data_IF_674379211627
#
_entry.id   IF_674379211627
#
_cell.length_a   1.000
_cell.length_b   1.000
_cell.length_c   1.000
_cell.angle_alpha   90.00
_cell.angle_beta   90.00
_cell.angle_gamma   90.00
#
_symmetry.space_group_name_H-M   'P 1'
#
loop_
_entity.id
_entity.type
_entity.pdbx_description
1 polymer ?
#
# COMPACT_ATOMS: atom_id res chain seq x y z
N UNK A 1 -26.35 -68.12 -29.34
CA UNK A 1 -26.77 -66.73 -29.07
C UNK A 1 -25.84 -66.22 -29.22
N UNK A 2 -25.84 -65.24 -30.51
CA UNK A 2 -25.92 -63.86 -30.47
C UNK A 2 -25.94 -63.04 -29.95
N UNK A 3 -24.39 -62.63 -29.95
CA UNK A 3 -24.49 -61.10 -30.48
C UNK A 3 -24.65 -59.65 -30.07
N UNK A 4 -23.66 -59.17 -29.37
CA UNK A 4 -23.20 -57.29 -29.88
C UNK A 4 -23.52 -56.34 -28.98
N UNK A 5 -22.44 -55.96 -28.83
CA UNK A 5 -22.10 -54.46 -28.65
C UNK A 5 -22.55 -53.51 -27.44
N UNK A 6 -21.26 -53.00 -26.92
CA UNK A 6 -20.70 -51.61 -27.22
C UNK A 6 -21.26 -50.35 -27.19
N UNK A 7 -20.53 -49.47 -25.54
CA UNK A 7 -20.26 -47.85 -25.49
C UNK A 7 -20.20 -47.76 -24.53
N UNK A 8 -18.65 -47.49 -24.59
CA UNK A 8 -18.14 -46.57 -23.21
C UNK A 8 -18.07 -45.10 -24.07
N UNK A 9 -18.70 -43.80 -23.61
CA UNK A 9 -18.23 -42.71 -24.01
C UNK A 9 -17.50 -41.82 -23.15
N UNK A 10 -16.41 -41.81 -23.54
CA UNK A 10 -15.14 -41.07 -22.95
C UNK A 10 -15.36 -39.59 -24.15
N UNK A 11 -15.88 -38.44 -22.73
CA UNK A 11 -15.93 -37.51 -23.15
C UNK A 11 -14.28 -36.57 -22.88
N UNK A 12 -13.80 -36.64 -23.56
CA UNK A 12 -12.30 -34.94 -23.65
C UNK A 12 -13.24 -34.25 -23.85
N UNK A 13 -12.85 -33.41 -22.70
CA UNK A 13 -12.74 -31.65 -22.98
C UNK A 13 -11.86 -31.10 -23.36
N UNK A 14 -12.02 -30.54 -24.70
CA UNK A 14 -10.28 -29.76 -24.58
C UNK A 14 -10.42 -28.42 -24.22
N UNK A 15 -10.22 -27.37 -23.43
CA UNK A 15 -10.33 -25.85 -23.20
C UNK A 15 -8.82 -25.37 -23.93
N UNK A 16 -8.99 -24.73 -24.69
CA UNK A 16 -8.28 -23.67 -25.44
C UNK A 16 -7.53 -22.77 -24.56
N UNK A 17 -5.94 -22.33 -24.59
CA UNK A 17 -5.50 -21.37 -23.94
C UNK A 17 -5.63 -20.12 -24.54
N UNK A 18 -6.01 -19.19 -23.80
CA UNK A 18 -6.76 -18.42 -23.83
C UNK A 18 -5.02 -16.89 -23.91
N UNK A 19 -4.42 -16.69 -24.67
CA UNK A 19 -3.25 -15.94 -25.06
C UNK A 19 -3.57 -14.97 -24.87
N UNK A 20 -2.41 -14.10 -23.67
CA UNK A 20 -2.60 -13.03 -23.35
C UNK A 20 -2.44 -11.91 -24.85
N UNK A 21 -2.57 -10.57 -24.86
CA UNK A 21 -2.24 -9.35 -25.49
C UNK A 21 -2.50 -8.20 -24.98
N UNK A 22 -0.88 -7.98 -24.94
CA UNK A 22 -0.78 -7.04 -24.15
C UNK A 22 -0.35 -5.61 -25.54
N UNK A 23 -1.19 -4.42 -25.32
CA UNK A 23 -0.93 -3.17 -25.96
C UNK A 23 0.35 -2.58 -25.94
N UNK A 24 1.26 -2.06 -26.46
CA UNK A 24 2.30 -2.06 -26.49
C UNK A 24 2.32 -0.70 -27.39
N UNK A 25 3.28 0.76 -27.03
CA UNK A 25 3.28 2.33 -27.59
C UNK A 25 2.79 3.16 -26.39
N UNK A 26 2.74 4.31 -26.17
CA UNK A 26 3.87 4.97 -26.87
C UNK A 26 5.10 6.18 -26.44
N UNK A 27 5.81 5.94 -26.93
CA UNK A 27 6.92 7.36 -26.65
C UNK A 27 6.88 8.63 -27.34
N UNK A 28 6.61 10.09 -26.04
CA UNK A 28 7.67 11.09 -26.21
C UNK A 28 8.22 11.53 -25.54
N UNK A 29 9.42 11.99 -25.48
CA UNK A 29 10.50 12.96 -25.01
C UNK A 29 10.16 14.57 -24.66
N UNK A 30 10.02 15.22 -23.46
CA UNK A 30 10.07 16.57 -23.75
C UNK A 30 11.23 16.53 -21.88
N UNK A 31 12.68 17.15 -22.09
CA UNK A 31 13.15 17.27 -21.42
C UNK A 31 12.90 18.94 -20.94
N UNK A 32 13.38 18.88 -18.87
CA UNK A 32 13.36 20.05 -18.53
C UNK A 32 14.48 20.11 -17.14
N UNK A 33 15.50 21.04 -17.75
CA UNK A 33 16.45 21.29 -16.78
C UNK A 33 16.38 21.94 -15.42
N UNK A 34 16.72 21.13 -14.05
CA UNK A 34 16.31 22.29 -12.78
C UNK A 34 17.24 22.95 -12.70
N UNK A 35 16.47 24.49 -12.70
CA UNK A 35 16.96 25.20 -11.75
C UNK A 35 16.88 25.40 -10.41
N UNK A 36 18.21 25.73 -9.64
CA UNK A 36 18.72 25.63 -8.81
C UNK A 36 18.69 26.94 -7.55
N UNK A 37 17.76 27.00 -6.37
CA UNK A 37 17.47 28.51 -5.70
C UNK A 37 17.88 27.82 -4.76
N UNK A 38 18.70 28.39 -3.44
CA UNK A 38 19.42 28.48 -2.25
C UNK A 38 18.45 28.38 -1.44
N UNK A 39 18.73 27.57 -0.17
CA UNK A 39 18.28 27.80 1.20
C UNK A 39 18.29 29.11 1.61
N UNK A 40 16.77 29.31 2.41
CA UNK A 40 17.13 30.07 3.55
C UNK A 40 16.49 29.23 5.19
N UNK A 41 17.11 29.61 6.33
CA UNK A 41 17.23 28.61 7.33
C UNK A 41 15.72 29.75 8.03
N UNK A 42 14.85 28.49 9.17
CA UNK A 42 14.55 28.58 10.40
C UNK A 42 14.00 27.59 10.75
N UNK A 43 14.77 27.65 12.15
CA UNK A 43 14.83 26.18 13.59
C UNK A 43 13.35 26.33 13.49
N UNK A 44 12.78 24.86 13.45
CA UNK A 44 12.41 24.10 14.44
C UNK A 44 12.47 22.36 14.43
N UNK A 45 12.11 22.21 16.30
CA UNK A 45 12.76 20.32 16.00
C UNK A 45 11.45 19.96 15.47
N UNK A 46 11.79 19.43 13.92
CA UNK A 46 10.83 18.32 13.15
C UNK A 46 11.48 17.98 11.68
N UNK A 47 11.73 19.36 11.51
CA UNK A 47 12.20 19.35 10.09
C UNK A 47 13.54 18.57 9.64
N UNK A 48 14.30 17.95 10.59
CA UNK A 48 15.10 17.80 10.01
C UNK A 48 14.96 15.92 9.49
N UNK A 49 14.22 14.83 10.33
CA UNK A 49 13.78 13.99 10.08
C UNK A 49 12.92 13.95 8.58
N UNK A 50 12.38 15.31 8.37
CA UNK A 50 11.29 15.53 6.81
C UNK A 50 12.13 15.99 5.86
N UNK A 51 13.54 16.42 6.00
CA UNK A 51 14.07 17.12 5.09
C UNK A 51 14.61 15.89 4.58
N UNK A 52 15.65 15.12 5.44
CA UNK A 52 16.40 13.89 5.68
C UNK A 52 15.35 12.76 4.52
N UNK A 53 13.85 12.74 4.49
CA UNK A 53 13.47 12.06 3.87
C UNK A 53 12.85 12.68 2.25
N UNK A 54 12.99 14.01 2.41
CA UNK A 54 12.59 14.53 1.04
C UNK A 54 13.78 14.40 0.45
N UNK A 55 14.95 14.51 0.70
CA UNK A 55 16.24 14.72 0.10
C UNK A 55 16.49 12.60 -0.51
N UNK A 56 16.34 12.03 0.44
CA UNK A 56 15.78 10.44 0.25
C UNK A 56 15.01 10.21 -0.97
N UNK A 57 14.15 11.11 -1.12
CA UNK A 57 13.09 10.91 -2.26
C UNK A 57 13.60 11.64 -3.54
N UNK A 58 14.15 12.55 -3.50
CA UNK A 58 14.79 13.31 -4.58
C UNK A 58 15.93 12.75 -5.41
N UNK A 59 16.25 11.53 -4.31
CA UNK A 59 17.29 10.86 -5.37
C UNK A 59 16.74 9.45 -5.87
N UNK A 60 15.40 9.14 -5.91
CA UNK A 60 14.51 7.49 -5.91
C UNK A 60 14.00 7.92 -7.07
N UNK A 61 14.33 8.49 -7.97
CA UNK A 61 13.32 8.21 -9.30
C UNK A 61 12.88 6.79 -9.77
N UNK A 62 12.39 5.67 -8.83
CA UNK A 62 11.57 4.81 -9.24
C UNK A 62 10.48 4.99 -9.10
N UNK A 63 9.39 4.99 -10.35
CA UNK A 63 8.03 5.40 -10.37
C UNK A 63 7.35 3.87 -9.78
N UNK A 64 7.74 3.70 -8.32
CA UNK A 64 6.50 2.87 -7.63
C UNK A 64 4.97 3.11 -8.40
N UNK A 65 4.85 1.91 -9.00
CA UNK A 65 3.06 1.99 -9.65
C UNK A 65 2.09 2.03 -8.67
N UNK A 66 2.60 2.79 -7.69
CA UNK A 66 1.41 3.09 -6.59
C UNK A 66 0.09 3.86 -6.45
N UNK A 67 -0.32 3.56 -7.72
CA UNK A 67 -1.39 4.33 -8.19
C UNK A 67 -2.42 3.27 -8.36
N UNK A 68 -2.34 1.63 -8.69
CA UNK A 68 -3.09 0.67 -8.42
C UNK A 68 -3.47 0.12 -6.96
N UNK A 69 -4.86 0.26 -6.71
CA UNK A 69 -5.10 -0.73 -6.02
C UNK A 69 -4.99 -1.78 -6.11
N UNK A 70 -5.34 -2.75 -7.66
CA UNK A 70 -4.99 -4.21 -7.71
C UNK A 70 -3.59 -4.47 -7.88
N UNK A 71 -3.63 -5.31 -6.74
CA UNK A 71 -2.52 -6.30 -6.56
C UNK A 71 -1.32 -5.53 -6.04
N UNK A 72 -1.55 -4.37 -5.53
CA UNK A 72 -0.08 -3.41 -4.74
C UNK A 72 1.28 -4.59 -4.37
N UNK A 73 1.82 -4.68 -5.51
CA UNK A 73 3.08 -5.84 -5.53
C UNK A 73 4.32 -4.95 -4.97
N UNK A 74 4.84 -5.52 -4.07
CA UNK A 74 5.69 -5.26 -3.52
C UNK A 74 6.77 -6.98 -3.40
N UNK A 75 8.07 -6.68 -3.66
CA UNK A 75 8.79 -7.92 -4.24
C UNK A 75 8.54 -8.66 -4.70
N UNK A 76 7.56 -8.82 -5.85
CA UNK A 76 6.87 -9.97 -6.18
C UNK A 76 5.53 -10.30 -6.10
N UNK A 77 5.16 -9.75 -5.22
CA UNK A 77 3.50 -10.78 -4.11
C UNK A 77 2.59 -9.45 -4.27
N UNK A 78 1.59 -9.70 -4.32
CA UNK A 78 0.49 -9.14 -4.10
C UNK A 78 0.38 -8.97 -2.77
N UNK A 79 0.48 -7.43 -1.85
CA UNK A 79 -0.10 -7.12 -0.90
C UNK A 79 -1.26 -7.14 -0.08
N UNK A 80 -2.22 -7.08 -1.67
CA UNK A 80 -3.72 -6.94 -1.05
C UNK A 80 -4.09 -8.66 -1.33
N UNK A 81 -4.80 -9.21 0.10
CA UNK A 81 -5.96 -10.30 -0.44
C UNK A 81 -7.11 -9.55 0.29
N UNK A 82 -7.59 -8.63 0.96
CA UNK A 82 -9.06 -8.59 1.64
C UNK A 82 -9.70 -8.09 0.39
N UNK A 83 -10.76 -9.25 0.08
CA UNK A 83 -12.31 -8.41 -0.86
C UNK A 83 -13.11 -7.72 0.16
N UNK A 84 -14.25 -7.70 -0.57
CA UNK A 84 -15.32 -6.98 -0.08
C UNK A 84 -16.16 -7.69 0.67
N UNK A 85 -16.01 -9.11 0.89
CA UNK A 85 -16.69 -10.13 1.71
C UNK A 85 -15.98 -10.24 2.94
N UNK A 86 -14.58 -9.88 2.85
CA UNK A 86 -14.12 -9.84 4.50
C UNK A 86 -14.62 -8.62 5.13
N UNK A 87 -14.78 -7.44 4.56
CA UNK A 87 -15.83 -6.22 5.43
C UNK A 87 -16.88 -6.75 5.65
N UNK A 88 -17.42 -7.94 4.93
CA UNK A 88 -18.73 -8.31 5.20
C UNK A 88 -19.18 -9.01 6.38
N UNK A 89 -17.74 -9.74 6.65
CA UNK A 89 -17.70 -10.69 7.53
C UNK A 89 -17.77 -10.13 8.85
N UNK A 90 -17.05 -8.98 9.18
CA UNK A 90 -16.63 -8.30 10.22
C UNK A 90 -17.81 -7.63 10.94
N UNK A 91 -18.05 -8.32 12.19
CA UNK A 91 -18.99 -7.84 13.33
C UNK A 91 -19.32 -6.24 13.72
N UNK A 92 -20.03 -5.49 13.71
CA UNK A 92 -19.90 -3.81 13.64
C UNK A 92 -18.80 -3.26 13.08
N UNK A 93 -18.65 -3.21 11.63
CA UNK A 93 -17.55 -2.87 11.09
C UNK A 93 -18.46 -1.51 10.56
N UNK A 94 -17.37 -0.09 11.07
CA UNK A 94 -17.78 1.16 10.55
C UNK A 94 -17.88 1.11 9.20
N UNK A 95 -18.71 2.27 8.50
CA UNK A 95 -19.16 2.81 7.21
C UNK A 95 -18.73 4.12 7.68
N UNK A 96 -17.92 5.11 6.44
CA UNK A 96 -17.51 6.73 6.68
C UNK A 96 -18.85 7.02 5.28
N UNK A 97 -20.02 7.11 6.00
CA UNK A 97 -20.49 7.68 4.83
C UNK A 97 -20.01 9.39 4.32
N UNK A 98 -20.70 9.66 3.00
CA UNK A 98 -20.36 10.56 2.64
C UNK A 98 -21.77 11.37 1.45
N UNK A 99 -22.23 11.91 2.34
CA UNK A 99 -23.31 12.65 1.54
C UNK A 99 -23.17 14.29 1.24
N UNK A 100 -23.80 14.56 -0.29
CA UNK A 100 -23.72 15.84 -0.84
C UNK A 100 -22.50 16.00 -1.90
N UNK A 101 -22.24 17.19 -1.79
CA UNK A 101 -20.54 17.51 -3.10
C UNK A 101 -19.50 17.65 -2.05
N UNK A 102 -18.63 17.18 -2.79
CA UNK A 102 -17.06 17.61 -2.23
C UNK A 102 -17.19 19.55 -2.17
N UNK A 103 -16.55 19.82 -0.76
CA UNK A 103 -16.40 21.14 -1.14
C UNK A 103 -15.28 21.79 -0.54
N UNK A 104 -14.23 20.82 -0.61
CA UNK A 104 -12.68 21.45 -0.98
C UNK A 104 -12.62 21.73 1.09
N UNK A 105 -14.17 21.58 1.94
CA UNK A 105 -13.94 22.43 3.30
C UNK A 105 -14.10 20.73 4.37
N UNK A 106 -13.75 21.17 5.49
CA UNK A 106 -14.43 19.92 6.73
C UNK A 106 -15.84 20.06 7.12
N UNK A 107 -16.62 19.23 6.48
CA UNK A 107 -18.07 19.00 6.71
C UNK A 107 -18.19 17.72 7.75
N UNK A 108 -18.37 17.48 8.57
CA UNK A 108 -18.70 16.30 9.67
C UNK A 108 -19.09 15.44 9.37
N UNK A 109 -18.65 14.30 8.94
CA UNK A 109 -19.18 13.23 8.36
C UNK A 109 -19.24 11.88 9.41
N UNK A 110 -20.90 11.54 9.31
CA UNK A 110 -20.54 10.70 10.64
C UNK A 110 -19.96 9.08 10.54
N UNK A 111 -19.53 8.36 11.21
CA UNK A 111 -19.40 6.54 10.93
C UNK A 111 -20.52 6.02 11.67
N UNK A 112 -20.67 5.35 10.97
CA UNK A 112 -22.18 4.57 11.69
C UNK A 112 -21.94 2.79 11.62
N UNK A 113 -22.16 2.36 12.24
CA UNK A 113 -21.98 0.87 13.00
C UNK A 113 -22.83 -0.20 11.20
N UNK A 114 -22.68 -0.89 10.76
CA UNK A 114 -22.94 -1.54 9.31
C UNK A 114 -23.63 -3.01 10.38
N UNK A 115 -24.10 -3.46 9.85
CA UNK A 115 -24.79 -4.81 9.52
C UNK A 115 -23.93 -5.90 8.95
N UNK A 116 -23.21 -7.11 9.71
CA UNK A 116 -22.66 -7.87 8.85
C UNK A 116 -23.83 -8.50 7.42
N UNK A 117 -23.24 -8.90 6.62
CA UNK A 117 -23.72 -9.35 5.49
C UNK A 117 -24.31 -8.19 4.59
N UNK A 118 -24.11 -7.10 5.15
CA UNK A 118 -25.21 -6.18 4.04
C UNK A 118 -24.07 -4.98 3.93
N UNK A 119 -23.40 -4.76 2.43
CA UNK A 119 -22.29 -3.97 1.94
C UNK A 119 -23.42 -2.30 1.98
N UNK A 120 -22.72 -1.46 2.23
CA UNK A 120 -23.12 -0.12 2.23
C UNK A 120 -23.43 0.44 1.04
N UNK A 121 -24.18 0.47 -0.04
CA UNK A 121 -24.25 1.26 -1.42
C UNK A 121 -23.32 2.45 -1.21
N UNK A 122 -22.72 2.28 -2.56
CA UNK A 122 -21.66 3.10 -2.62
C UNK A 122 -20.57 3.15 -1.58
N UNK A 123 -19.88 1.79 -0.51
CA UNK A 123 -19.14 2.19 -0.09
C UNK A 123 -18.08 0.91 -1.00
N UNK A 124 -16.77 0.66 -0.45
CA UNK A 124 -16.30 0.09 -1.27
C UNK A 124 -15.07 -0.50 0.92
N UNK A 125 -14.75 -1.93 0.35
CA UNK A 125 -13.24 -2.26 1.25
C UNK A 125 -12.45 -1.64 1.32
N UNK A 126 -12.01 -0.85 2.49
CA UNK A 126 -10.53 0.02 2.74
C UNK A 126 -10.15 -0.48 4.03
N UNK A 127 -8.97 -0.32 3.59
CA UNK A 127 -7.63 -0.63 4.63
C UNK A 127 -7.22 0.68 5.47
N UNK A 128 -7.30 0.87 6.65
CA UNK A 128 -7.12 2.02 7.44
C UNK A 128 -5.77 2.61 6.97
N UNK A 129 -4.85 1.78 7.21
CA UNK A 129 -3.32 1.79 6.79
C UNK A 129 -3.67 1.53 4.96
N UNK A 130 -3.51 2.12 4.54
CA UNK A 130 -3.14 2.16 2.71
C UNK A 130 -2.00 1.23 2.40
N UNK A 131 -2.16 0.37 1.96
CA UNK A 131 -1.32 -0.63 0.97
C UNK A 131 -0.12 -0.29 0.97
N UNK A 132 0.13 1.03 0.04
CA UNK A 132 0.41 1.81 -0.46
C UNK A 132 1.88 2.42 0.39
N UNK A 133 1.69 2.69 1.87
CA UNK A 133 2.34 2.80 2.40
C UNK A 133 3.72 1.79 2.69
N UNK A 134 2.84 0.56 3.11
CA UNK A 134 3.56 -0.47 3.33
C UNK A 134 4.38 -1.29 1.78
N UNK A 135 4.22 -1.05 0.73
CA UNK A 135 4.45 -1.12 -0.78
C UNK A 135 6.09 -0.24 -0.81
N UNK A 136 5.88 1.34 -0.24
CA UNK A 136 6.80 2.18 -0.59
C UNK A 136 7.75 1.86 0.76
N UNK A 137 7.60 1.17 1.92
CA UNK A 137 8.18 0.67 2.60
C UNK A 137 9.06 -0.34 1.87
N UNK A 138 8.62 -1.07 2.13
CA UNK A 138 9.03 -2.14 1.34
C UNK A 138 10.11 -2.40 0.24
N UNK A 139 10.02 -1.52 -0.71
CA UNK A 139 10.66 -1.32 -1.96
C UNK A 139 12.00 -0.34 -1.69
N UNK A 140 11.45 0.71 -1.21
CA UNK A 140 12.28 1.94 -0.65
C UNK A 140 13.41 1.46 0.32
N UNK A 141 13.22 0.71 0.96
CA UNK A 141 14.23 0.51 2.31
C UNK A 141 15.49 -0.85 1.95
N UNK A 142 15.24 -0.83 0.49
CA UNK A 142 15.62 -2.23 -0.09
C UNK A 142 15.33 -2.91 0.78
N UNK A 143 14.43 -3.47 1.08
CA UNK A 143 13.58 -4.84 2.50
C UNK A 143 13.52 -5.55 0.80
N UNK A 144 13.23 -5.49 -0.07
CA UNK A 144 12.97 -6.12 -1.45
C UNK A 144 14.11 -7.19 -1.62
N UNK A 145 15.04 -7.06 -1.67
CA UNK A 145 16.58 -7.05 -1.95
C UNK A 145 16.87 -8.61 -1.19
N UNK A 146 16.82 -8.57 -0.04
CA UNK A 146 16.49 -9.41 1.07
C UNK A 146 15.98 -11.14 0.69
N UNK A 147 14.93 -10.86 -0.12
CA UNK A 147 13.66 -12.02 -0.75
C UNK A 147 14.44 -13.14 -0.80
N UNK A 148 15.45 -13.50 -2.41
CA UNK A 148 15.95 -14.15 -2.80
C UNK A 148 16.88 -14.68 -2.09
N UNK A 149 17.71 -14.33 -1.89
CA UNK A 149 18.23 -15.11 -0.29
C UNK A 149 17.76 -15.40 0.65
N UNK A 150 17.04 -14.85 1.19
CA UNK A 150 15.54 -15.66 2.40
C UNK A 150 15.10 -16.74 1.85
N UNK A 151 14.79 -16.69 0.48
CA UNK A 151 14.14 -17.94 -0.28
C UNK A 151 15.12 -19.03 -0.74
N UNK A 152 16.48 -18.63 -1.13
CA UNK A 152 17.26 -19.82 -1.53
C UNK A 152 17.89 -20.34 -0.02
N UNK A 153 18.07 -19.67 1.00
CA UNK A 153 18.35 -20.46 2.58
C UNK A 153 17.50 -21.32 3.43
N UNK A 154 16.01 -20.84 2.93
CA UNK A 154 15.38 -21.39 3.24
C UNK A 154 13.99 -22.71 2.64
N UNK A 155 14.52 -22.50 1.40
CA UNK A 155 13.72 -23.94 0.14
C UNK A 155 12.59 -23.82 0.75
N UNK A 156 11.74 -22.24 0.37
CA UNK A 156 10.46 -22.12 0.46
C UNK A 156 9.75 -22.29 -1.16
N UNK A 157 8.51 -23.35 -0.89
CA UNK A 157 7.99 -23.90 -1.90
C UNK A 157 7.73 -22.43 -2.91
N UNK A 158 6.67 -21.77 -1.95
CA UNK A 158 6.06 -20.45 -2.45
C UNK A 158 6.73 -18.95 -2.88
N UNK A 159 8.22 -19.30 -2.20
CA UNK A 159 9.36 -18.27 -2.52
C UNK A 159 8.88 -16.80 -1.76
N UNK A 160 8.80 -15.91 -2.75
CA UNK A 160 8.82 -14.55 -2.03
C UNK A 160 7.54 -14.31 -0.90
N UNK A 161 6.23 -15.24 -1.65
CA UNK A 161 4.85 -15.09 -0.97
C UNK A 161 5.07 -15.43 0.64
N UNK A 162 6.17 -16.95 0.66
CA UNK A 162 6.03 -17.60 2.14
C UNK A 162 6.68 -16.55 3.14
N UNK A 163 7.61 -16.01 2.43
CA UNK A 163 8.15 -15.13 3.65
C UNK A 163 7.25 -13.85 3.73
N UNK A 164 6.89 -13.13 2.73
CA UNK A 164 5.87 -11.98 2.76
C UNK A 164 4.62 -12.40 3.66
N UNK A 165 3.81 -13.35 4.02
CA UNK A 165 3.03 -14.25 4.61
C UNK A 165 2.43 -13.48 5.65
N UNK A 166 3.43 -12.67 6.97
CA UNK A 166 3.19 -12.40 8.05
C UNK A 166 3.02 -11.25 7.72
N UNK A 167 3.70 -10.30 6.87
CA UNK A 167 3.30 -8.97 6.39
C UNK A 167 1.83 -9.09 6.36
N UNK A 168 1.19 -9.51 5.01
CA UNK A 168 0.63 -9.52 4.08
C UNK A 168 -0.85 -10.25 5.01
N UNK A 169 -0.71 -10.93 6.45
CA UNK A 169 -1.62 -11.56 7.21
C UNK A 169 -1.66 -10.01 8.09
N UNK A 170 -1.29 -9.47 8.60
CA UNK A 170 -1.22 -7.83 9.33
C UNK A 170 -2.11 -7.01 8.56
N UNK A 171 -1.60 -7.11 7.61
CA UNK A 171 -1.98 -5.51 6.59
C UNK A 171 -3.90 -6.09 6.52
N UNK A 172 -3.63 -7.18 6.07
CA UNK A 172 -5.20 -7.67 5.50
C UNK A 172 -6.21 -8.45 6.50
N UNK A 173 -5.63 -7.90 8.26
CA UNK A 173 -6.16 -8.23 9.20
C UNK A 173 -7.39 -7.21 9.64
N UNK A 174 -8.52 -7.76 9.97
CA UNK A 174 -9.93 -7.94 10.34
C UNK A 174 -9.85 -5.52 10.93
N UNK A 175 -9.19 -5.73 11.65
CA UNK A 175 -9.08 -5.01 12.30
C UNK A 175 -8.48 -3.05 11.68
N UNK A 176 -7.80 -3.53 9.93
CA UNK A 176 -7.60 -3.00 9.17
C UNK A 176 -8.73 -2.64 8.32
N UNK A 177 -9.69 -3.17 8.30
CA UNK A 177 -10.68 -3.13 7.34
C UNK A 177 -11.97 -2.17 7.70
N UNK A 178 -12.28 -1.59 6.72
CA UNK A 178 -13.80 -0.90 6.97
C UNK A 178 -14.02 -0.24 5.81
N UNK A 179 -15.23 0.23 5.78
CA UNK A 179 -15.89 0.54 5.02
C UNK A 179 -16.20 1.73 4.27
N UNK A 180 -15.57 1.91 3.34
CA UNK A 180 -15.26 3.78 2.86
C UNK A 180 -16.30 3.87 1.91
N UNK A 181 -16.87 5.02 1.77
CA UNK A 181 -17.69 5.62 0.21
C UNK A 181 -16.44 5.66 -0.89
N UNK A 182 -16.50 5.21 -2.23
CA UNK A 182 -15.57 4.93 -3.36
C UNK A 182 -15.10 6.48 -3.72
N UNK A 183 -15.76 7.49 -3.66
CA UNK A 183 -14.98 9.11 -3.99
C UNK A 183 -13.92 8.85 -2.61
N UNK A 184 -14.53 9.00 -1.46
CA UNK A 184 -13.54 9.18 -0.84
C UNK A 184 -12.20 8.39 -0.59
N UNK A 185 -12.66 6.89 -0.45
CA UNK A 185 -11.31 5.77 -0.72
C UNK A 185 -10.51 5.94 -2.20
N UNK A 186 -11.12 6.17 -3.40
CA UNK A 186 -10.55 6.86 -4.29
C UNK A 186 -9.56 8.22 -4.23
N UNK A 187 -9.91 8.96 -3.42
CA UNK A 187 -9.07 10.43 -3.10
C UNK A 187 -7.93 10.19 -1.99
N UNK A 188 -8.73 8.95 -1.15
CA UNK A 188 -7.62 8.49 -0.10
C UNK A 188 -5.88 7.95 -0.42
N UNK A 189 -6.84 7.28 -1.76
CA UNK A 189 -5.35 6.89 -2.82
C UNK A 189 -4.23 7.76 -2.90
N UNK A 190 -4.74 8.83 -3.83
CA UNK A 190 -4.00 9.75 -3.96
C UNK A 190 -3.50 10.72 -3.03
N UNK A 191 -4.09 10.92 -2.12
CA UNK A 191 -3.88 11.49 -0.74
C UNK A 191 -2.62 11.31 -0.27
N UNK A 192 -2.68 9.55 0.00
CA UNK A 192 -1.23 8.54 0.44
C UNK A 192 0.02 8.68 0.17
N UNK A 193 -0.50 8.73 -1.64
CA UNK A 193 0.82 8.93 -2.53
C UNK A 193 1.31 9.91 -2.82
N UNK A 194 0.41 11.17 -2.68
CA UNK A 194 1.28 12.59 -2.16
C UNK A 194 1.73 13.18 -1.58
N UNK A 195 1.38 12.65 0.16
CA UNK A 195 1.65 12.87 1.61
C UNK A 195 3.13 11.84 1.36
N UNK A 196 3.30 10.39 0.79
CA UNK A 196 4.54 10.12 1.09
C UNK A 196 5.90 10.19 0.16
N UNK A 197 5.40 11.22 -1.16
CA UNK A 197 6.05 11.99 -1.40
C UNK A 197 6.49 13.67 -1.65
N UNK A 198 6.29 14.05 -0.32
CA UNK A 198 5.78 15.06 -0.18
C UNK A 198 5.53 16.25 -1.34
N UNK A 199 4.68 15.76 -1.71
CA UNK A 199 3.78 16.34 -2.92
C UNK A 199 2.63 17.14 -2.33
N UNK A 200 2.20 18.57 -2.52
CA UNK A 200 1.38 19.54 -1.87
C UNK A 200 -0.13 19.34 -2.23
N UNK A 201 -0.82 18.74 -1.36
CA UNK A 201 -2.19 18.32 -1.24
C UNK A 201 -3.13 19.74 -1.41
N UNK A 202 -3.16 20.32 -2.30
CA UNK A 202 -4.20 21.22 -3.13
C UNK A 202 -5.53 20.84 -3.52
N UNK A 203 -6.43 21.73 -2.87
CA UNK A 203 -8.30 21.16 -2.94
C UNK A 203 -8.00 22.13 -4.71
N UNK A 204 -7.66 23.12 -5.05
CA UNK A 204 -7.41 23.99 -6.38
C UNK A 204 -6.87 23.37 -7.77
N UNK A 205 -6.22 21.89 -7.16
CA UNK A 205 -5.84 21.10 -8.67
C UNK A 205 -6.66 20.70 -9.36
N UNK A 206 -6.36 20.52 -10.79
CA UNK A 206 -7.09 19.29 -11.54
C UNK A 206 -6.24 18.18 -11.73
N UNK A 207 -7.67 17.00 -11.24
CA UNK A 207 -8.58 16.16 -11.41
C UNK A 207 -9.30 17.14 -9.51
N UNK A 208 -10.53 17.08 -9.61
CA UNK A 208 -11.10 17.85 -8.57
C UNK A 208 -11.18 16.96 -7.40
N UNK A 209 -10.57 15.51 -7.26
CA UNK A 209 -10.10 14.82 -6.46
C UNK A 209 -9.60 15.38 -5.05
N UNK A 210 -8.84 16.63 -5.56
CA UNK A 210 -8.13 17.50 -3.89
C UNK A 210 -9.69 17.87 -3.62
N UNK A 211 -10.54 18.24 -3.47
CA UNK A 211 -12.15 18.05 -3.19
C UNK A 211 -12.32 17.25 -2.16
N UNK A 212 -11.96 16.32 -2.03
CA UNK A 212 -12.33 15.24 -1.28
C UNK A 212 -11.14 15.12 -0.09
N UNK A 213 -10.30 15.81 -0.12
CA UNK A 213 -9.05 15.86 0.94
C UNK A 213 -9.16 15.93 1.99
N UNK A 214 -9.98 17.18 2.32
CA UNK A 214 -10.59 16.86 3.87
C UNK A 214 -11.60 16.06 4.14
N UNK A 215 -12.56 15.05 4.11
CA UNK A 215 -12.97 14.33 4.02
C UNK A 215 -12.30 13.18 4.24
N UNK A 216 -11.18 12.62 3.32
CA UNK A 216 -9.97 11.68 3.59
C UNK A 216 -9.68 11.91 5.22
N UNK A 217 -9.20 13.37 5.32
CA UNK A 217 -8.08 13.44 6.56
C UNK A 217 -9.12 13.43 7.69
N UNK A 218 -10.64 13.88 7.76
CA UNK A 218 -11.76 13.42 8.51
C UNK A 218 -12.04 11.59 8.98
N UNK A 219 -11.87 11.29 7.76
CA UNK A 219 -11.82 9.75 8.13
C UNK A 219 -10.32 9.16 9.01
N UNK A 220 -8.85 9.58 8.14
CA UNK A 220 -8.01 8.75 8.31
C UNK A 220 -7.47 9.38 10.10
N UNK A 221 -8.32 10.58 10.21
CA UNK A 221 -7.85 10.72 11.69
C UNK A 221 -9.54 10.92 12.96
N UNK A 222 -10.10 10.04 12.43
CA UNK A 222 -11.26 9.40 13.21
C UNK A 222 -10.44 8.33 14.64
N UNK A 223 -10.74 8.46 15.70
CA UNK A 223 -9.82 7.93 16.21
C UNK A 223 -9.91 6.44 16.72
N UNK A 224 -11.31 6.07 16.23
CA UNK A 224 -11.18 4.25 15.73
C UNK A 224 -10.29 3.88 14.39
N UNK A 225 -10.01 4.25 13.14
CA UNK A 225 -9.39 4.48 12.20
C UNK A 225 -8.12 4.55 12.34
N UNK A 226 -7.60 5.73 12.88
CA UNK A 226 -6.01 6.06 13.39
C UNK A 226 -5.88 4.71 14.15
N UNK A 227 -6.08 4.13 15.15
CA UNK A 227 -6.10 3.43 16.34
C UNK A 227 -5.44 2.20 15.50
N UNK A 228 -6.21 2.08 14.63
CA UNK A 228 -6.44 0.55 13.71
C UNK A 228 -4.68 0.94 12.53
N UNK A 229 -4.97 2.17 11.87
CA UNK A 229 -4.17 1.91 10.93
C UNK A 229 -2.24 2.36 12.16
N UNK A 230 -2.38 2.52 12.79
CA UNK A 230 -1.32 2.85 13.87
C UNK A 230 -1.08 1.03 14.12
N UNK A 231 -1.77 0.60 14.69
CA UNK A 231 -1.41 -1.10 14.95
C UNK A 231 -1.13 -1.64 14.32
N UNK A 232 -1.36 -1.56 13.16
CA UNK A 232 -0.81 -1.73 11.92
C UNK A 232 -0.03 -1.84 11.26
N UNK A 233 0.37 -0.60 11.35
CA UNK A 233 1.50 0.08 10.68
C UNK A 233 2.90 -0.70 11.85
N UNK A 234 2.49 -0.31 13.13
CA UNK A 234 3.23 -0.72 13.95
C UNK A 234 3.58 -2.58 13.71
N UNK A 235 2.70 -3.26 13.77
CA UNK A 235 2.32 -4.59 13.93
C UNK A 235 3.26 -5.35 12.22
N UNK A 236 2.96 -4.32 11.33
CA UNK A 236 3.68 -4.71 9.92
C UNK A 236 5.28 -4.40 10.24
N UNK A 237 5.69 -3.01 10.92
CA UNK A 237 6.96 -3.21 11.32
C UNK A 237 7.74 -4.36 11.94
N UNK A 238 7.33 -4.82 12.54
CA UNK A 238 7.47 -5.74 13.47
C UNK A 238 7.62 -7.16 12.96
N UNK A 239 6.71 -7.38 12.07
CA UNK A 239 7.33 -8.77 10.90
C UNK A 239 7.97 -8.29 10.04
N UNK A 240 8.38 -6.88 9.51
CA UNK A 240 9.52 -6.71 8.68
C UNK A 240 10.75 -7.07 9.59
N UNK A 241 11.05 -6.37 10.47
CA UNK A 241 12.28 -6.88 11.52
C UNK A 241 12.33 -8.29 11.56
N UNK A 242 11.61 -8.82 11.90
CA UNK A 242 11.81 -10.33 12.01
C UNK A 242 12.03 -11.19 10.72
N UNK A 243 11.68 -10.70 9.50
CA UNK A 243 12.16 -11.03 8.27
C UNK A 243 14.13 -10.37 8.14
N UNK A 244 13.85 -9.38 8.82
CA UNK A 244 15.49 -8.68 8.73
C UNK A 244 16.35 -9.37 9.74
N UNK A 245 15.98 -10.42 10.44
CA UNK A 245 16.70 -10.67 11.23
C UNK A 245 17.20 -12.14 11.14
N UNK A 246 16.45 -12.68 10.48
CA UNK A 246 16.43 -13.92 9.84
C UNK A 246 17.36 -14.08 8.90
N UNK A 247 17.00 -13.03 7.84
CA UNK A 247 18.36 -12.70 6.68
C UNK A 247 19.83 -12.51 7.00
N UNK A 248 19.43 -11.68 8.40
CA UNK A 248 20.56 -11.37 8.87
C UNK A 248 21.48 -13.27 9.55
N UNK A 249 20.49 -13.94 10.05
CA UNK A 249 20.93 -15.35 10.53
C UNK A 249 21.14 -16.57 9.53
N UNK A 250 21.14 -15.53 8.63
CA UNK A 250 22.09 -16.65 6.93
C UNK A 250 23.36 -16.99 7.05
N UNK A 251 24.02 -18.08 7.84
CA UNK A 251 25.62 -18.17 7.35
C UNK A 251 26.18 -18.15 6.21
N UNK A 252 27.54 -17.26 5.67
CA UNK A 252 28.10 -17.57 4.21
C UNK A 252 27.20 -16.53 3.48
N UNK A 253 26.73 -15.16 4.14
CA UNK A 253 25.93 -14.50 3.32
C UNK A 253 26.55 -13.55 2.01
N UNK A 254 25.43 -13.69 0.79
CA UNK A 254 26.02 -13.37 -0.42
C UNK A 254 26.15 -11.77 0.00
N UNK A 255 27.58 -11.48 -0.94
CA UNK A 255 28.04 -9.92 -0.83
C UNK A 255 26.68 -8.88 -1.36
N UNK A 256 25.52 -9.78 -2.46
CA UNK A 256 23.83 -8.83 -2.39
C UNK A 256 23.42 -8.38 -1.08
N UNK A 257 23.24 -10.08 0.00
CA UNK A 257 22.67 -10.22 0.99
C UNK A 257 22.93 -8.93 2.06
N UNK A 258 24.33 -8.95 1.75
CA UNK A 258 25.25 -8.14 2.90
C UNK A 258 24.79 -6.90 2.79
N UNK A 259 25.14 -6.29 1.31
CA UNK A 259 24.81 -4.78 1.14
C UNK A 259 23.57 -4.40 1.06
N UNK A 260 22.66 -5.26 0.63
CA UNK A 260 20.56 -5.30 1.10
C UNK A 260 20.60 -4.91 2.68
N UNK A 261 21.57 -5.34 3.64
CA UNK A 261 20.77 -5.52 4.94
C UNK A 261 21.30 -4.12 5.23
N UNK A 262 22.96 -3.47 4.87
CA UNK A 262 23.24 -2.46 5.18
C UNK A 262 22.56 -1.21 4.57
N UNK A 263 22.19 -1.39 3.57
CA UNK A 263 21.58 -0.35 2.96
C UNK A 263 19.74 -0.60 4.05
N UNK A 264 19.37 -1.48 4.04
CA UNK A 264 18.23 -1.50 5.18
C UNK A 264 18.26 -0.82 6.25
N UNK A 265 19.12 -1.39 6.88
CA UNK A 265 19.74 -0.61 8.25
C UNK A 265 19.85 0.90 8.41
N UNK A 266 20.71 1.51 6.78
CA UNK A 266 20.86 3.13 7.05
C UNK A 266 19.38 3.27 6.90
N UNK A 267 18.68 2.61 6.30
CA UNK A 267 17.14 3.40 6.32
C UNK A 267 16.46 3.60 7.49
N UNK A 268 16.57 2.59 8.05
CA UNK A 268 15.59 2.50 8.96
C UNK A 268 16.37 3.03 10.50
N UNK A 269 17.61 3.31 10.37
CA UNK A 269 18.38 3.98 11.23
C UNK A 269 18.10 5.97 11.02
N UNK A 270 17.69 6.49 9.81
CA UNK A 270 17.12 7.47 9.27
C UNK A 270 15.45 7.73 9.65
N UNK A 271 14.81 6.51 10.11
CA UNK A 271 13.91 6.76 10.95
C UNK A 271 12.56 6.14 9.60
N UNK A 272 12.72 5.34 8.51
CA UNK A 272 12.19 5.09 7.66
C UNK A 272 11.54 3.39 7.62
N UNK A 273 10.34 3.78 8.10
CA UNK A 273 9.51 2.57 8.59
C UNK A 273 8.05 3.07 8.20
N UNK A 274 7.48 1.70 8.18
CA UNK A 274 5.83 2.28 8.13
C UNK A 274 5.33 2.71 8.79
N UNK A 275 5.42 2.88 10.22
CA UNK A 275 4.63 3.96 11.16
C UNK A 275 5.11 5.48 10.72
N UNK A 276 6.60 5.66 10.47
CA UNK A 276 7.05 6.65 10.04
C UNK A 276 6.66 7.62 9.19
N UNK A 277 6.64 6.19 7.90
CA UNK A 277 5.93 7.01 6.93
C UNK A 277 4.23 7.22 7.11
N UNK A 278 3.43 6.50 7.61
CA UNK A 278 2.38 6.71 8.19
C UNK A 278 2.07 7.97 8.77
N UNK A 279 2.82 8.26 9.78
CA UNK A 279 2.83 9.38 10.76
C UNK A 279 2.98 10.83 9.60
N UNK A 280 3.98 10.60 8.51
CA UNK A 280 3.77 11.58 7.67
C UNK A 280 2.56 11.78 6.98
N UNK A 281 2.08 10.56 6.36
CA UNK A 281 0.55 10.86 5.86
C UNK A 281 -0.55 11.50 6.72
N UNK A 282 -0.60 11.38 8.28
CA UNK A 282 -1.28 11.70 9.09
C UNK A 282 -0.99 13.33 9.16
N UNK A 283 0.24 13.77 9.36
CA UNK A 283 0.60 15.17 9.57
C UNK A 283 0.62 15.87 7.95
N UNK A 284 0.07 15.70 6.79
CA UNK A 284 0.17 16.08 5.65
C UNK A 284 -1.07 17.48 5.87
N UNK A 285 -0.03 17.74 4.95
CA UNK A 285 -1.11 19.86 5.37
C UNK A 285 -1.84 19.94 3.76
N UNK A 286 -3.45 20.08 4.01
CA UNK A 286 -4.22 20.20 2.72
C UNK A 286 -4.20 21.74 2.69
N UNK A 287 -3.60 22.68 1.36
CA UNK A 287 -3.69 23.69 0.99
C UNK A 287 -4.38 23.84 0.13
N UNK A 288 -4.91 25.39 0.33
CA UNK A 288 -6.44 25.96 -0.30
C UNK A 288 -6.19 25.93 -1.61
#
# INVERSE_FOLDING_TARGET
MRWSSLFSVYIWIILPPQLYAYPTSESSKQGHEPVIRNAAESSSPSTSNRENMAQLLSNITAEAHLDRRAGTPACGVSLRTATRDDCNRKAGILDFTFVGQPTGTVVGRPMRIVRPTVSPPGSQCDHALELQVVQFVLTQSGFCALIPDLVAAHALPRGAADVLQAIIDVINHDVNLFFLETAVNGAKRDYVVKAMRFIPLSISGTPRTGLFYPDVRQYIRNPTVDNAATTIAQSADQQIASIVRLATAIPNRSAALTNALVHYNQQLARGFSVTAVWNDVLAAQILP
#
